data_IF_881151108110
#
_entry.id   IF_881151108110
#
_cell.length_a   1.000
_cell.length_b   1.000
_cell.length_c   1.000
_cell.angle_alpha   90.00
_cell.angle_beta   90.00
_cell.angle_gamma   90.00
#
_symmetry.space_group_name_H-M   'P 1'
#
loop_
_entity.id
_entity.type
_entity.pdbx_description
1 polymer ?
#
# COMPACT_ATOMS: atom_id res chain seq x y z
N UNK A 1 12.92 28.22 1.28
CA UNK A 1 11.77 26.51 1.82
C UNK A 1 12.84 25.67 1.91
N UNK A 2 12.86 24.97 2.83
CA UNK A 2 13.52 23.61 2.73
C UNK A 2 13.23 22.78 3.23
N UNK A 3 13.09 21.30 2.39
CA UNK A 3 12.20 20.11 2.70
C UNK A 3 13.06 19.27 2.87
N UNK A 4 12.94 18.20 4.16
CA UNK A 4 13.30 17.03 4.34
C UNK A 4 12.73 16.25 4.03
N UNK A 5 13.02 14.85 2.88
CA UNK A 5 12.26 13.84 2.17
C UNK A 5 12.98 12.39 3.56
N UNK A 6 12.44 11.76 3.90
CA UNK A 6 12.34 10.36 4.35
C UNK A 6 12.17 9.27 3.92
N UNK A 7 13.14 8.96 3.02
CA UNK A 7 13.07 7.89 1.67
C UNK A 7 13.46 6.56 2.32
N UNK A 8 13.24 5.79 3.81
CA UNK A 8 13.94 4.96 4.36
C UNK A 8 12.52 3.91 4.62
N UNK A 9 12.87 2.54 4.64
CA UNK A 9 11.55 1.72 5.40
C UNK A 9 10.88 2.27 6.65
N UNK A 10 9.10 2.37 6.54
CA UNK A 10 8.65 2.67 7.64
C UNK A 10 9.12 2.96 8.96
N UNK A 11 9.48 1.49 9.57
CA UNK A 11 10.04 2.03 10.40
C UNK A 11 11.15 2.43 11.41
N UNK A 12 11.79 2.61 10.28
CA UNK A 12 13.20 4.04 10.07
C UNK A 12 12.90 5.32 10.50
N UNK A 13 11.32 5.46 9.18
CA UNK A 13 11.05 6.82 9.23
C UNK A 13 10.79 7.25 10.67
N UNK A 14 9.51 6.30 11.31
CA UNK A 14 9.66 6.69 13.14
C UNK A 14 10.57 7.41 13.89
N UNK A 15 11.67 6.33 13.76
CA UNK A 15 13.08 6.52 14.16
C UNK A 15 13.71 8.31 13.66
N UNK A 16 13.50 8.55 12.67
CA UNK A 16 13.98 9.41 11.89
C UNK A 16 13.00 10.59 12.37
N UNK A 17 11.73 10.99 12.35
CA UNK A 17 10.85 11.65 13.16
C UNK A 17 11.23 11.85 14.64
N UNK A 18 11.87 11.03 15.63
CA UNK A 18 12.07 11.19 16.65
C UNK A 18 13.18 11.91 17.11
N UNK A 19 14.33 11.69 15.92
CA UNK A 19 15.50 12.32 15.98
C UNK A 19 15.39 13.92 15.47
N UNK A 20 14.49 14.06 14.62
CA UNK A 20 14.44 15.30 13.85
C UNK A 20 13.72 16.35 15.17
N UNK A 21 13.01 15.77 15.87
CA UNK A 21 12.21 16.18 17.36
C UNK A 21 13.15 16.86 17.99
N UNK A 22 14.05 16.29 18.31
CA UNK A 22 14.84 16.90 19.38
C UNK A 22 16.33 17.87 18.72
N UNK A 23 16.12 18.47 17.35
CA UNK A 23 16.81 19.13 16.68
C UNK A 23 16.37 20.50 16.06
N UNK A 24 17.30 21.63 16.10
CA UNK A 24 16.51 23.07 16.28
C UNK A 24 16.64 23.26 14.82
N UNK A 25 15.41 22.55 14.22
CA UNK A 25 15.40 23.08 12.18
C UNK A 25 15.07 24.50 11.93
N UNK A 26 15.17 24.83 10.74
CA UNK A 26 14.97 25.74 10.03
C UNK A 26 13.66 26.15 10.03
N UNK A 27 12.46 27.29 10.34
CA UNK A 27 12.17 27.90 9.64
C UNK A 27 11.17 27.89 9.00
N UNK A 28 9.60 27.44 9.04
CA UNK A 28 9.43 26.93 7.42
C UNK A 28 9.92 24.96 7.06
N UNK A 29 10.74 24.51 7.50
CA UNK A 29 10.91 23.40 7.04
C UNK A 29 9.60 22.59 6.48
N UNK A 30 9.84 22.43 5.55
CA UNK A 30 8.55 21.12 5.71
C UNK A 30 9.43 19.48 5.82
N UNK A 31 8.70 18.70 6.75
CA UNK A 31 9.51 17.00 6.62
C UNK A 31 8.25 15.93 5.63
N UNK A 32 8.67 15.08 4.61
CA UNK A 32 8.14 14.68 3.82
C UNK A 32 8.51 13.40 4.29
N UNK A 33 7.44 11.94 4.08
CA UNK A 33 8.59 10.57 4.04
C UNK A 33 7.62 10.25 2.80
N UNK A 34 8.08 8.74 2.32
CA UNK A 34 7.76 7.88 1.00
C UNK A 34 6.70 6.86 1.86
N UNK A 35 7.19 6.25 2.63
CA UNK A 35 6.48 5.29 3.36
C UNK A 35 4.46 4.89 2.62
N UNK A 36 4.48 3.39 3.00
CA UNK A 36 3.40 3.04 2.61
C UNK A 36 2.61 2.95 3.28
N UNK A 37 2.69 3.24 4.29
CA UNK A 37 1.55 3.10 5.52
C UNK A 37 1.67 4.77 6.75
N UNK A 38 0.49 5.51 6.76
CA UNK A 38 0.36 6.56 7.42
C UNK A 38 -0.05 6.62 8.72
N UNK A 39 -0.73 5.71 9.00
CA UNK A 39 -1.56 5.93 10.39
C UNK A 39 0.02 6.09 11.92
N UNK A 40 0.52 5.56 11.56
CA UNK A 40 1.88 5.34 13.04
C UNK A 40 2.76 6.91 12.58
N UNK A 41 2.74 7.02 11.35
CA UNK A 41 3.75 7.97 11.03
C UNK A 41 3.42 9.40 11.34
N UNK A 42 2.16 9.20 11.09
CA UNK A 42 1.31 11.34 11.01
C UNK A 42 0.91 11.06 12.82
N UNK A 43 0.67 9.90 13.69
CA UNK A 43 0.03 10.29 14.94
C UNK A 43 1.81 10.46 15.56
N UNK A 44 2.64 9.95 15.34
CA UNK A 44 3.79 10.79 15.67
C UNK A 44 4.28 12.00 15.35
N UNK A 45 4.21 12.13 14.31
CA UNK A 45 4.29 13.53 13.74
C UNK A 45 3.44 14.87 14.31
N UNK A 46 2.09 14.41 14.63
CA UNK A 46 1.65 15.19 15.40
C UNK A 46 1.92 15.39 16.69
N UNK A 47 2.43 14.46 17.31
CA UNK A 47 2.75 14.29 18.57
C UNK A 47 3.99 15.30 18.97
N UNK A 48 4.92 14.75 17.75
CA UNK A 48 6.36 15.54 18.17
C UNK A 48 6.73 17.06 17.48
N UNK A 49 6.23 16.78 16.63
CA UNK A 49 7.05 18.27 15.41
C UNK A 49 5.81 19.16 15.37
N UNK A 50 4.39 18.66 15.48
CA UNK A 50 3.42 19.89 15.31
C UNK A 50 3.43 20.75 16.34
N UNK A 51 3.52 20.47 17.71
CA UNK A 51 3.65 21.25 18.85
C UNK A 51 5.15 22.22 18.90
N UNK A 52 6.23 21.87 18.00
CA UNK A 52 7.07 23.10 17.66
C UNK A 52 7.11 23.83 16.45
N UNK A 53 5.96 23.44 15.89
CA UNK A 53 5.34 24.18 14.79
C UNK A 53 6.28 24.06 13.52
N UNK A 54 6.54 22.39 13.42
CA UNK A 54 7.35 21.85 12.37
C UNK A 54 6.15 21.42 11.76
N UNK A 55 6.17 21.75 9.98
CA UNK A 55 4.98 21.21 9.17
C UNK A 55 5.60 19.99 8.94
N UNK A 56 4.74 18.94 8.91
CA UNK A 56 4.95 17.35 8.50
C UNK A 56 3.48 17.49 7.70
N UNK A 57 3.99 16.21 6.24
CA UNK A 57 3.14 16.28 5.37
C UNK A 57 3.56 14.52 5.11
N UNK A 58 2.44 14.06 5.23
CA UNK A 58 2.92 12.23 5.00
C UNK A 58 3.01 12.13 3.62
N UNK A 59 3.82 11.10 2.81
CA UNK A 59 3.73 10.76 1.00
C UNK A 59 3.49 9.39 1.18
N UNK A 60 3.00 8.53 0.28
CA UNK A 60 2.89 7.40 -0.51
C UNK A 60 2.51 7.92 -2.03
N UNK A 61 3.66 7.24 -2.74
CA UNK A 61 3.51 6.92 -4.08
C UNK A 61 2.82 5.66 -4.65
N UNK A 62 1.66 5.38 -5.18
CA UNK A 62 2.04 3.62 -5.76
C UNK A 62 2.63 3.91 -6.86
N UNK A 63 3.64 3.63 -6.51
CA UNK A 63 5.18 3.45 -7.30
C UNK A 63 5.77 2.73 -6.34
N UNK A 64 6.52 2.15 -7.47
CA UNK A 64 7.40 0.65 -6.64
C UNK A 64 7.96 -0.74 -7.57
N UNK A 65 9.22 -0.95 -7.33
CA UNK A 65 9.67 -2.03 -8.18
C UNK A 65 10.28 -2.97 -7.36
N UNK A 66 10.73 -4.34 -7.76
CA UNK A 66 11.09 -5.03 -7.04
C UNK A 66 12.71 -4.94 -7.13
N UNK A 67 13.31 -4.12 -7.60
CA UNK A 67 14.78 -3.44 -7.19
C UNK A 67 15.04 -2.39 -6.28
N UNK A 68 16.07 -2.53 -5.37
CA UNK A 68 15.89 -1.71 -4.58
C UNK A 68 17.75 -1.31 -4.79
N UNK A 69 18.11 0.22 -3.70
CA UNK A 69 19.45 0.98 -3.98
C UNK A 69 19.76 1.91 -4.92
N UNK A 70 20.58 2.17 -5.25
CA UNK A 70 20.67 3.69 -5.84
C UNK A 70 20.82 3.49 -7.35
N UNK A 71 21.30 2.15 -7.28
CA UNK A 71 21.16 1.88 -9.08
C UNK A 71 19.70 1.59 -9.60
N UNK A 72 18.93 1.01 -9.12
CA UNK A 72 17.59 1.19 -9.14
C UNK A 72 16.71 2.23 -9.54
N UNK A 73 17.52 3.60 -9.54
CA UNK A 73 16.86 5.20 -9.34
C UNK A 73 16.18 4.80 -11.08
N UNK A 74 15.34 5.41 -11.25
CA UNK A 74 14.20 6.02 -12.24
C UNK A 74 13.72 7.01 -12.58
N UNK A 75 13.97 8.14 -13.15
CA UNK A 75 13.76 9.61 -12.82
C UNK A 75 12.21 9.44 -13.24
N UNK A 76 11.61 8.70 -13.95
CA UNK A 76 9.87 8.25 -14.76
C UNK A 76 9.34 7.62 -13.49
N UNK A 77 10.06 7.07 -12.43
CA UNK A 77 9.22 5.87 -11.35
C UNK A 77 7.91 6.95 -10.91
N UNK A 78 7.92 8.06 -10.54
CA UNK A 78 6.50 8.71 -10.37
C UNK A 78 5.94 9.40 -11.57
N UNK A 79 6.17 9.31 -12.30
CA UNK A 79 5.32 9.71 -13.61
C UNK A 79 3.94 9.03 -14.11
N UNK A 80 3.12 9.87 -13.86
CA UNK A 80 1.41 9.40 -14.20
C UNK A 80 0.96 8.30 -13.04
N UNK A 81 2.10 8.11 -11.98
CA UNK A 81 1.36 7.76 -10.49
C UNK A 81 0.21 8.07 -9.72
N UNK A 82 -0.36 7.53 -8.88
CA UNK A 82 -0.88 8.42 -7.99
C UNK A 82 0.10 8.77 -6.47
N UNK A 83 0.22 10.35 -6.32
CA UNK A 83 1.17 9.96 -4.99
C UNK A 83 0.29 10.73 -4.22
N UNK A 84 -0.14 10.41 -2.75
CA UNK A 84 -0.98 10.37 -2.18
C UNK A 84 -0.10 11.74 -0.92
N UNK A 85 -1.29 11.83 -0.44
CA UNK A 85 -0.41 13.49 0.46
C UNK A 85 -1.38 13.18 1.56
N UNK A 86 -1.00 13.83 3.03
CA UNK A 86 -1.82 13.52 4.03
C UNK A 86 -0.99 14.75 5.01
N UNK A 87 -1.41 16.18 4.88
CA UNK A 87 -1.03 16.97 5.96
C UNK A 87 -1.12 17.00 7.34
N UNK A 88 -0.53 17.40 7.98
CA UNK A 88 -0.81 17.86 10.02
C UNK A 88 -1.38 18.28 9.55
N UNK A 89 -2.03 18.78 10.82
CA UNK A 89 -2.90 19.59 11.18
C UNK A 89 -3.28 20.82 11.35
N UNK A 90 -1.64 21.74 10.95
CA UNK A 90 -1.13 22.85 10.53
C UNK A 90 -0.84 23.24 9.21
N UNK A 91 -0.89 22.10 8.64
CA UNK A 91 -0.39 22.28 7.63
C UNK A 91 -1.30 22.10 6.01
N UNK A 92 -1.18 22.24 4.32
CA UNK A 92 -1.34 22.28 3.73
C UNK A 92 -1.05 21.26 2.75
N UNK A 93 -1.23 20.35 1.66
CA UNK A 93 -0.54 19.70 0.64
C UNK A 93 0.24 20.84 -0.64
N UNK A 94 -0.74 21.79 -0.79
CA UNK A 94 0.21 23.03 -2.07
C UNK A 94 1.70 23.12 -1.75
N UNK A 95 2.25 23.30 -1.06
CA UNK A 95 3.71 23.67 -1.09
C UNK A 95 4.60 22.52 -1.52
N UNK A 96 4.06 21.13 -1.20
CA UNK A 96 4.42 19.89 -1.56
C UNK A 96 3.87 19.92 -2.78
N UNK A 97 2.83 19.76 -3.22
CA UNK A 97 2.33 19.79 -4.61
C UNK A 97 3.31 20.67 -5.74
N UNK A 98 3.49 21.99 -5.37
CA UNK A 98 4.03 22.77 -6.12
C UNK A 98 5.31 22.47 -6.33
N UNK A 99 6.48 21.60 -5.16
CA UNK A 99 7.25 21.11 -5.28
C UNK A 99 7.55 20.04 -6.06
N UNK A 100 6.97 19.13 -6.37
CA UNK A 100 6.59 17.90 -6.70
C UNK A 100 6.51 17.80 -8.27
N UNK A 101 5.53 18.84 -8.38
CA UNK A 101 4.56 18.83 -9.75
C UNK A 101 5.30 18.60 -10.97
N UNK A 102 7.07 18.51 -10.76
CA UNK A 102 7.84 18.18 -11.78
C UNK A 102 7.89 17.03 -12.32
N UNK A 103 7.61 16.13 -10.79
CA UNK A 103 7.70 14.52 -11.26
C UNK A 103 6.57 13.82 -11.75
N UNK A 104 5.57 14.59 -12.76
CA UNK A 104 4.58 14.30 -13.69
C UNK A 104 3.52 13.01 -12.52
N UNK A 105 3.55 13.18 -11.49
CA UNK A 105 2.31 12.53 -10.23
C UNK A 105 1.52 12.91 -10.19
N UNK A 106 0.46 12.02 -9.97
CA UNK A 106 -1.31 12.80 -9.70
C UNK A 106 -1.63 12.68 -8.17
N UNK A 107 -1.42 13.83 -7.73
CA UNK A 107 -1.24 13.84 -6.02
C UNK A 107 -2.98 14.16 -5.96
N UNK A 108 -2.72 13.29 -4.86
CA UNK A 108 -4.38 13.00 -4.26
C UNK A 108 -4.04 13.52 -2.59
N UNK A 109 -5.38 14.73 -2.00
CA UNK A 109 -4.97 14.80 -0.36
C UNK A 109 -5.91 13.89 -0.04
N UNK A 110 -5.47 13.18 0.71
CA UNK A 110 -6.63 12.46 1.90
C UNK A 110 -6.38 12.42 3.08
N UNK A 111 -7.40 12.17 4.17
CA UNK A 111 -7.11 11.49 5.36
C UNK A 111 -6.29 10.32 5.57
N UNK A 112 -6.04 10.19 6.68
CA UNK A 112 -4.88 9.28 7.22
C UNK A 112 -5.64 7.63 7.45
N UNK A 113 -6.84 7.71 7.80
CA UNK A 113 -7.24 6.59 8.19
C UNK A 113 -7.93 6.45 7.11
N UNK A 114 -8.30 6.92 6.10
CA UNK A 114 -8.88 6.59 4.54
C UNK A 114 -8.15 5.84 3.67
N UNK A 115 -7.02 6.52 3.96
CA UNK A 115 -5.83 6.19 3.02
C UNK A 115 -5.20 4.34 3.67
N UNK A 116 -4.60 4.30 4.88
CA UNK A 116 -4.82 3.20 5.42
C UNK A 116 -5.88 2.07 5.01
N UNK A 117 -6.71 2.05 5.43
CA UNK A 117 -7.82 1.31 5.19
C UNK A 117 -8.15 0.72 3.33
N UNK A 118 -7.93 2.06 3.09
CA UNK A 118 -7.81 1.99 1.24
C UNK A 118 -6.50 1.07 0.64
N UNK A 119 -5.28 1.01 1.03
CA UNK A 119 -4.44 0.41 1.43
C UNK A 119 -4.75 -1.22 1.37
N UNK A 120 -4.87 -0.73 2.91
CA UNK A 120 -5.48 -2.51 2.80
C UNK A 120 -6.16 -3.34 2.12
N UNK A 121 -7.22 -2.66 1.83
CA UNK A 121 -7.80 -3.75 0.56
C UNK A 121 -7.61 -3.43 -0.97
N UNK A 122 -6.84 -2.82 -1.52
CA UNK A 122 -6.12 -2.96 -3.01
C UNK A 122 -4.96 -2.88 -2.87
N UNK A 123 -3.83 -2.90 -1.72
CA UNK A 123 -2.84 -3.22 -1.62
C UNK A 123 -2.12 -4.50 -0.40
N UNK A 124 -2.13 -4.67 0.21
CA UNK A 124 -1.80 -5.47 1.45
C UNK A 124 -2.74 -6.87 1.56
N UNK A 125 -4.41 -6.75 1.26
CA UNK A 125 -5.06 -8.28 1.15
C UNK A 125 -4.43 -8.60 0.16
N UNK A 126 -4.26 -8.25 -1.37
CA UNK A 126 -3.83 -8.63 -2.58
C UNK A 126 -2.61 -9.83 -2.22
N UNK A 127 -1.92 -9.24 -1.79
CA UNK A 127 -0.53 -9.72 -1.51
C UNK A 127 -0.52 -10.88 -0.33
N UNK A 128 -1.38 -10.85 0.40
CA UNK A 128 -1.99 -11.75 1.19
C UNK A 128 -2.56 -13.22 0.61
N UNK A 129 -3.50 -12.51 -0.37
CA UNK A 129 -3.95 -13.38 -1.09
C UNK A 129 -2.95 -14.21 -1.86
N UNK A 130 -2.05 -13.30 -2.39
CA UNK A 130 -1.27 -14.36 -3.40
C UNK A 130 -0.18 -15.08 -2.31
N UNK A 131 0.34 -14.57 -1.22
CA UNK A 131 1.36 -15.40 -0.38
C UNK A 131 0.55 -16.40 -0.17
N UNK A 132 -0.87 -16.91 0.60
CA UNK A 132 -2.10 -17.54 0.96
C UNK A 132 -1.62 -18.54 -0.13
N UNK A 133 -2.32 -18.48 -1.79
CA UNK A 133 -2.69 -19.45 -2.51
C UNK A 133 -1.08 -20.32 -3.18
N UNK A 134 0.09 -19.56 -3.18
CA UNK A 134 1.70 -19.77 -3.26
C UNK A 134 1.61 -21.35 -2.27
N UNK A 135 1.06 -20.73 -1.11
CA UNK A 135 1.19 -21.73 0.28
C UNK A 135 0.50 -22.95 0.12
N UNK A 136 -0.37 -22.01 -0.33
CA UNK A 136 -1.96 -23.55 -0.18
C UNK A 136 -1.40 -24.82 -1.70
N UNK A 137 -1.18 -23.96 -2.59
CA UNK A 137 -0.58 -25.10 -4.08
C UNK A 137 0.49 -25.58 -3.16
N UNK A 138 1.86 -25.15 -2.56
CA UNK A 138 2.82 -26.05 -2.44
C UNK A 138 2.53 -26.50 -1.39
N UNK A 139 1.49 -26.49 -0.43
CA UNK A 139 1.36 -27.75 0.75
C UNK A 139 0.24 -28.95 -0.27
N UNK A 140 -0.51 -28.32 -0.82
CA UNK A 140 -1.53 -29.74 -1.22
C UNK A 140 -0.39 -30.30 -2.85
N UNK A 141 0.00 -29.78 -3.49
CA UNK A 141 0.83 -30.69 -4.80
C UNK A 141 2.03 -30.78 -4.57
N UNK A 142 2.81 -30.42 -3.23
CA UNK A 142 4.04 -30.60 -3.05
C UNK A 142 5.24 -29.61 -3.81
N UNK A 143 6.12 -29.43 -3.73
CA UNK A 143 7.02 -28.33 -4.33
C UNK A 143 7.06 -28.12 -5.47
N UNK A 144 7.30 -26.70 -5.58
CA UNK A 144 6.65 -25.64 -6.80
C UNK A 144 7.34 -26.38 -8.27
N UNK A 145 8.80 -26.67 -8.31
CA UNK A 145 8.80 -27.52 -9.49
C UNK A 145 8.35 -28.57 -10.20
N UNK A 146 7.24 -29.92 -9.40
CA UNK A 146 6.86 -30.70 -9.50
C UNK A 146 5.66 -30.32 -10.35
N UNK A 147 5.22 -28.89 -10.03
CA UNK A 147 3.77 -28.68 -10.49
C UNK A 147 4.25 -27.41 -11.39
N UNK A 148 5.22 -26.55 -11.19
CA UNK A 148 5.16 -25.32 -12.22
C UNK A 148 4.71 -25.29 -13.62
N UNK A 149 5.00 -27.17 -14.53
CA UNK A 149 5.34 -27.08 -15.91
C UNK A 149 3.55 -26.72 -16.08
N UNK A 150 2.74 -27.13 -15.20
CA UNK A 150 1.17 -26.64 -15.73
C UNK A 150 0.84 -25.41 -15.05
N UNK A 151 1.63 -24.86 -14.57
CA UNK A 151 1.21 -23.30 -14.02
C UNK A 151 0.74 -22.72 -15.67
N UNK A 152 -0.50 -21.82 -15.57
CA UNK A 152 -1.19 -21.37 -16.77
C UNK A 152 -0.79 -19.86 -16.10
N UNK A 153 -1.72 -18.63 -17.42
CA UNK A 153 -1.64 -17.45 -17.04
C UNK A 153 -2.31 -17.18 -15.23
N UNK A 154 -3.79 -17.45 -15.38
CA UNK A 154 -4.34 -17.35 -14.17
C UNK A 154 -3.91 -17.58 -12.89
N UNK A 155 -2.37 -18.47 -12.58
CA UNK A 155 -1.97 -18.56 -11.18
C UNK A 155 -1.18 -17.76 -11.80
N UNK A 156 -0.39 -17.27 -12.50
CA UNK A 156 0.81 -16.53 -12.61
C UNK A 156 0.63 -15.27 -12.26
N UNK A 157 -0.51 -14.52 -13.26
CA UNK A 157 -0.90 -13.64 -13.03
C UNK A 157 -1.72 -13.26 -11.38
N UNK A 158 -2.44 -13.80 -10.74
CA UNK A 158 -2.77 -13.94 -9.55
C UNK A 158 -1.70 -13.96 -8.42
N UNK A 159 -0.14 -15.09 -8.66
CA UNK A 159 0.73 -14.91 -8.00
C UNK A 159 1.54 -14.07 -7.96
N UNK A 160 1.93 -13.10 -9.39
CA UNK A 160 2.73 -12.48 -9.43
C UNK A 160 3.59 -11.96 -8.65
N UNK A 161 2.38 -11.25 -7.67
CA UNK A 161 3.41 -10.46 -6.36
C UNK A 161 3.48 -11.27 -5.60
N UNK A 162 3.46 -12.44 -5.32
CA UNK A 162 4.17 -13.38 -4.11
C UNK A 162 5.89 -13.44 -4.04
N UNK A 163 6.46 -12.80 -5.30
CA UNK A 163 7.67 -12.41 -5.29
C UNK A 163 8.44 -11.41 -5.24
N UNK A 164 7.18 -10.76 -4.05
CA UNK A 164 7.95 -9.75 -3.24
C UNK A 164 8.67 -9.35 -2.41
N UNK A 165 9.49 -8.47 -1.75
CA UNK A 165 10.31 -8.67 -0.49
C UNK A 165 10.02 -8.92 0.94
N UNK A 166 10.25 -10.37 1.57
CA UNK A 166 9.59 -10.62 2.60
C UNK A 166 9.54 -9.53 3.72
N UNK A 167 11.50 -8.66 3.87
CA UNK A 167 10.64 -8.02 5.08
C UNK A 167 10.15 -6.83 4.80
N UNK A 168 10.12 -6.32 3.58
CA UNK A 168 9.52 -4.75 2.99
C UNK A 168 7.66 -5.27 3.67
N UNK A 169 7.56 -6.59 3.40
CA UNK A 169 5.69 -6.94 3.28
C UNK A 169 5.61 -7.09 4.82
N UNK A 170 6.62 -8.15 5.49
CA UNK A 170 6.09 -8.28 6.84
C UNK A 170 6.15 -7.17 7.65
N UNK A 171 6.96 -5.78 7.58
CA UNK A 171 6.93 -4.68 8.00
C UNK A 171 5.54 -4.02 7.88
N UNK A 172 4.98 -3.96 5.87
CA UNK A 172 4.01 -3.23 5.77
C UNK A 172 2.71 -4.02 6.92
N UNK A 173 2.32 -5.26 6.73
CA UNK A 173 1.16 -5.84 6.90
C UNK A 173 0.75 -6.05 8.85
N UNK A 174 2.65 -5.99 9.36
CA UNK A 174 1.85 -5.20 10.77
C UNK A 174 1.81 -3.93 11.13
N UNK A 175 2.76 -3.11 10.74
CA UNK A 175 2.02 -1.31 10.72
C UNK A 175 0.82 -1.08 9.97
N UNK A 176 0.00 -2.02 9.56
CA UNK A 176 -1.47 -1.41 9.13
C UNK A 176 -2.61 -2.82 9.65
N UNK A 177 -1.93 -3.54 10.63
CA UNK A 177 -2.44 -4.97 10.84
C UNK A 177 -4.27 -4.82 11.34
N UNK A 178 -4.70 -3.75 11.94
CA UNK A 178 -5.78 -3.38 12.66
C UNK A 178 -6.63 -3.15 10.81
N UNK A 179 -6.36 -2.81 10.02
CA UNK A 179 -6.87 -2.53 8.65
C UNK A 179 -6.69 -3.67 7.88
N UNK A 180 -6.01 -4.48 8.02
CA UNK A 180 -5.47 -5.76 7.41
C UNK A 180 -6.32 -6.40 8.11
N UNK A 181 -6.44 -6.78 8.94
CA UNK A 181 -7.33 -7.72 9.45
C UNK A 181 -8.57 -7.55 8.85
N UNK A 182 -9.18 -6.07 8.94
CA UNK A 182 -11.12 -6.11 8.93
C UNK A 182 -11.21 -6.60 7.55
N UNK A 183 -9.96 -6.16 6.76
CA UNK A 183 -10.67 -6.16 5.00
C UNK A 183 -10.26 -7.29 4.47
N UNK A 184 -9.22 -8.67 5.36
CA UNK A 184 -9.12 -9.77 5.39
C UNK A 184 -11.00 -10.76 5.46
N UNK A 185 -11.30 -9.93 6.86
CA UNK A 185 -12.66 -10.68 7.46
C UNK A 185 -13.34 -10.75 6.15
N UNK A 186 -13.49 -9.28 5.14
CA UNK A 186 -14.31 -9.46 4.46
C UNK A 186 -14.07 -10.40 3.55
N UNK A 187 -13.04 -10.53 2.74
CA UNK A 187 -12.60 -11.17 2.00
C UNK A 187 -12.72 -12.71 2.08
N UNK A 188 -12.95 -13.10 3.29
CA UNK A 188 -13.30 -14.27 4.11
C UNK A 188 -14.75 -14.60 4.03
N UNK A 189 -15.42 -13.81 4.38
CA UNK A 189 -16.93 -13.58 3.82
C UNK A 189 -17.20 -14.06 2.53
N UNK A 190 -16.74 -13.19 1.82
CA UNK A 190 -17.16 -13.46 0.27
C UNK A 190 -16.78 -14.88 -0.33
N UNK A 191 -14.98 -15.35 0.15
CA UNK A 191 -14.75 -16.81 -0.27
C UNK A 191 -15.97 -17.76 0.37
N UNK A 192 -16.39 -17.68 1.58
CA UNK A 192 -17.61 -18.55 2.51
C UNK A 192 -18.73 -18.31 1.14
N UNK A 193 -19.31 -17.62 0.82
CA UNK A 193 -20.28 -17.31 -0.29
C UNK A 193 -20.03 -18.16 -1.30
N UNK A 194 -18.73 -18.18 -1.96
CA UNK A 194 -18.95 -19.33 -2.91
C UNK A 194 -19.05 -20.48 -2.58
N UNK A 195 -18.22 -20.99 -1.43
CA UNK A 195 -18.19 -22.19 -0.52
C UNK A 195 -19.70 -23.06 -0.85
N UNK A 196 -20.30 -21.93 0.41
CA UNK A 196 -21.93 -22.08 0.25
C UNK A 196 -22.87 -22.89 -1.27
N UNK A 197 -22.35 -21.59 -2.21
CA UNK A 197 -23.00 -21.83 -3.57
C UNK A 197 -22.49 -23.16 -3.88
N UNK A 198 -21.25 -23.42 -4.09
CA UNK A 198 -20.33 -24.73 -4.57
C UNK A 198 -21.28 -25.61 -4.04
N UNK A 199 -20.95 -26.00 -2.55
CA UNK A 199 -21.49 -27.00 -1.87
C UNK A 199 -23.21 -27.49 -1.85
N UNK A 200 -24.15 -26.29 -2.19
CA UNK A 200 -25.33 -26.34 -2.59
C UNK A 200 -25.21 -26.91 -4.38
N UNK A 201 -24.94 -26.79 -5.18
CA UNK A 201 -24.37 -26.92 -6.28
C UNK A 201 -25.61 -25.77 -7.13
N UNK A 202 -25.40 -24.63 -6.58
CA UNK A 202 -26.13 -23.78 -7.03
C UNK A 202 -25.66 -23.07 -7.68
N UNK A 203 -26.01 -23.10 -9.16
CA UNK A 203 -25.56 -22.62 -10.46
C UNK A 203 -26.04 -21.22 -10.59
N UNK A 204 -27.28 -20.59 -10.30
CA UNK A 204 -27.70 -19.44 -10.53
C UNK A 204 -26.61 -18.47 -9.46
N UNK A 205 -26.53 -18.52 -7.99
CA UNK A 205 -26.33 -17.74 -7.45
C UNK A 205 -24.74 -17.60 -7.95
N UNK A 206 -23.56 -18.96 -8.32
CA UNK A 206 -22.67 -18.78 -8.56
C UNK A 206 -22.64 -18.04 -9.63
N UNK A 207 -23.12 -17.84 -10.86
CA UNK A 207 -23.16 -16.96 -11.68
C UNK A 207 -23.46 -15.39 -11.40
N UNK A 208 -24.46 -15.37 -10.61
CA UNK A 208 -24.69 -14.52 -10.35
C UNK A 208 -23.42 -13.66 -9.85
N UNK A 209 -22.91 -13.93 -8.75
CA UNK A 209 -21.35 -13.50 -8.05
C UNK A 209 -20.46 -13.25 -8.93
N UNK A 210 -20.39 -14.07 -9.76
CA UNK A 210 -19.19 -13.94 -10.78
C UNK A 210 -19.49 -13.10 -11.83
N UNK A 211 -20.52 -12.90 -12.25
CA UNK A 211 -21.28 -11.21 -12.99
C UNK A 211 -20.72 -10.25 -12.55
N UNK A 212 -21.33 -9.67 -11.07
CA UNK A 212 -20.95 -9.05 -10.05
C UNK A 212 -19.78 -8.49 -10.60
N UNK A 213 -19.16 -9.46 -9.91
CA UNK A 213 -17.65 -9.40 -9.59
C UNK A 213 -17.09 -9.04 -11.31
N UNK A 214 -17.31 -9.34 -12.45
CA UNK A 214 -16.66 -8.96 -13.91
C UNK A 214 -17.24 -7.56 -13.99
N UNK A 215 -18.44 -7.16 -13.58
CA UNK A 215 -19.17 -5.70 -14.20
C UNK A 215 -18.82 -4.68 -13.63
N UNK A 216 -18.41 -5.33 -12.15
CA UNK A 216 -17.23 -4.37 -11.54
C UNK A 216 -15.54 -3.86 -11.54
N UNK A 217 -15.22 -5.45 -12.45
CA UNK A 217 -13.76 -5.26 -12.40
C UNK A 217 -13.63 -3.98 -14.13
N UNK A 218 -14.44 -4.76 -15.02
CA UNK A 218 -14.90 -3.61 -15.85
C UNK A 218 -14.88 -2.03 -15.78
N UNK A 219 -15.60 -1.76 -14.43
CA UNK A 219 -16.12 -0.69 -14.62
C UNK A 219 -14.66 0.27 -14.10
N UNK A 220 -13.13 -0.85 -12.73
CA UNK A 220 -11.85 -0.23 -12.56
C UNK A 220 -11.31 -0.29 -13.69
N UNK A 221 -11.25 -0.69 -14.79
CA UNK A 221 -10.84 -0.63 -15.79
C UNK A 221 -10.48 0.72 -16.91
N UNK A 222 -11.96 1.08 -17.26
CA UNK A 222 -12.33 2.02 -17.88
C UNK A 222 -11.75 3.54 -17.50
N UNK A 223 -11.09 3.33 -16.17
CA UNK A 223 -10.66 4.80 -15.96
C UNK A 223 -9.12 5.38 -16.36
#
# INVERSE_FOLDING_TARGET
MDVIILATPVNIISQLIVQLSHLTLKKRVIITDTGSIKREIMALAEKLLTPQNITFIGGHAMAGTHKSGVYAADINLYHNVIYFLMPSTISTSDPLIDLFRPLGANFKTMLVDEHDDLMAMISDVPHIVAFALVNAATSRLGAANKFGQYVAGGFKDTTRIAASDPELWTDALLSNSAAVLDSQKQLIVELEKFNTAILANDRSKLMAMITEAKASRETLLDR
#
